data_IF_708705837761
#
_entry.id   IF_708705837761
#
_cell.length_a   1.000
_cell.length_b   1.000
_cell.length_c   1.000
_cell.angle_alpha   90.00
_cell.angle_beta   90.00
_cell.angle_gamma   90.00
#
_symmetry.space_group_name_H-M   'P 1'
#
loop_
_entity.id
_entity.type
_entity.pdbx_description
1 polymer ?
#
# COMPACT_ATOMS: atom_id res chain seq x y z
N UNK A 1 -18.27 4.80 8.20
CA UNK A 1 -19.56 4.04 8.04
C UNK A 1 -19.74 3.16 9.01
N UNK A 2 -19.50 2.33 9.15
CA UNK A 2 -19.98 0.90 10.42
C UNK A 2 -20.48 2.12 11.74
N UNK A 3 -19.98 3.01 12.09
CA UNK A 3 -20.16 3.90 13.40
C UNK A 3 -21.47 4.61 12.82
N UNK A 4 -21.96 5.28 11.39
CA UNK A 4 -22.79 6.38 10.86
C UNK A 4 -24.32 4.99 11.05
N UNK A 5 -23.64 3.42 10.40
CA UNK A 5 -25.05 2.35 10.19
C UNK A 5 -25.28 2.37 11.69
N UNK A 6 -24.15 2.31 12.80
CA UNK A 6 -24.79 2.05 14.10
C UNK A 6 -25.32 3.43 14.83
N UNK A 7 -25.20 4.38 14.74
CA UNK A 7 -25.73 5.74 15.03
C UNK A 7 -27.44 5.88 14.66
N UNK A 8 -27.45 5.35 13.29
CA UNK A 8 -28.99 5.51 13.14
C UNK A 8 -29.97 4.44 12.74
N UNK A 9 -29.53 3.78 14.10
CA UNK A 9 -29.93 2.60 13.67
C UNK A 9 -31.42 2.47 15.40
N UNK A 10 -31.96 2.03 15.29
CA UNK A 10 -32.72 1.20 16.79
C UNK A 10 -31.84 0.66 17.82
N UNK A 11 -30.74 0.66 17.52
CA UNK A 11 -29.70 -0.29 18.43
C UNK A 11 -28.61 0.79 18.93
N UNK A 12 -28.89 2.23 18.40
CA UNK A 12 -27.83 3.05 18.80
C UNK A 12 -27.61 3.63 20.00
N UNK A 13 -27.98 3.13 20.93
CA UNK A 13 -28.14 3.30 22.43
C UNK A 13 -26.90 1.86 23.18
N UNK A 14 -26.77 0.61 22.23
CA UNK A 14 -25.98 -0.42 22.23
C UNK A 14 -24.92 -0.28 22.42
N UNK A 15 -24.03 -1.37 22.38
CA UNK A 15 -22.56 -1.35 21.96
C UNK A 15 -22.15 -1.26 20.62
N UNK A 16 -21.03 -0.88 19.92
CA UNK A 16 -20.34 -0.92 18.64
C UNK A 16 -19.23 -1.61 19.37
N UNK A 17 -19.46 -3.21 18.99
CA UNK A 17 -18.00 -3.64 19.33
C UNK A 17 -17.01 -3.93 17.65
N UNK A 18 -15.95 -3.08 17.45
CA UNK A 18 -15.06 -3.48 16.08
C UNK A 18 -14.07 -4.18 16.37
N UNK A 19 -14.29 -5.08 14.86
CA UNK A 19 -12.86 -6.56 15.52
C UNK A 19 -12.33 -6.20 13.65
N UNK A 20 -11.57 -6.22 13.55
CA UNK A 20 -10.63 -6.49 12.32
C UNK A 20 -10.16 -8.05 12.82
N UNK A 21 -10.21 -9.01 11.80
CA UNK A 21 -10.47 -10.34 11.71
C UNK A 21 -9.34 -10.54 11.30
N UNK A 22 -8.70 -9.79 10.69
CA UNK A 22 -7.11 -9.99 9.96
C UNK A 22 -5.95 -10.10 10.62
N UNK A 23 -6.23 -9.38 12.15
CA UNK A 23 -5.17 -8.69 13.19
C UNK A 23 -5.39 -9.83 14.25
N UNK A 24 -6.41 -10.69 14.73
CA UNK A 24 -6.53 -11.72 15.05
C UNK A 24 -5.62 -12.79 14.77
N UNK A 25 -4.64 -13.34 15.65
CA UNK A 25 -3.98 -14.55 15.62
C UNK A 25 -5.40 -16.14 15.01
N UNK A 26 -5.05 -17.16 14.36
CA UNK A 26 -5.71 -17.62 13.88
C UNK A 26 -6.45 -18.64 15.24
N UNK A 27 -5.21 -18.80 16.02
CA UNK A 27 -5.55 -20.05 17.28
C UNK A 27 -5.97 -19.08 18.48
N UNK A 28 -6.46 -17.94 18.56
CA UNK A 28 -7.12 -16.57 19.46
C UNK A 28 -8.50 -16.65 18.69
N UNK A 29 -8.82 -16.71 17.62
CA UNK A 29 -9.44 -16.09 16.79
C UNK A 29 -11.15 -16.75 17.73
N UNK A 30 -10.98 -18.10 17.50
CA UNK A 30 -12.01 -18.52 18.28
C UNK A 30 -12.96 -17.78 19.83
N UNK A 31 -11.60 -18.07 20.57
CA UNK A 31 -11.99 -17.24 21.49
C UNK A 31 -12.22 -15.79 21.98
N UNK A 32 -11.41 -15.08 21.13
CA UNK A 32 -12.18 -13.98 21.14
C UNK A 32 -13.32 -13.54 20.57
N UNK A 33 -14.08 -14.18 19.36
CA UNK A 33 -14.90 -13.93 19.33
C UNK A 33 -16.68 -14.85 19.99
N UNK A 34 -15.98 -15.79 20.37
CA UNK A 34 -17.16 -16.10 20.86
C UNK A 34 -16.84 -16.45 22.77
N UNK A 35 -16.15 -15.86 23.05
CA UNK A 35 -15.53 -16.19 24.52
C UNK A 35 -14.63 -17.60 24.78
N UNK A 36 -14.35 -17.94 26.06
CA UNK A 36 -13.75 -18.80 26.37
C UNK A 36 -13.80 -18.73 27.81
N UNK A 37 -14.18 -20.52 28.24
CA UNK A 37 -13.92 -20.86 29.58
C UNK A 37 -12.62 -21.04 30.13
N UNK A 38 -12.03 -21.07 31.51
CA UNK A 38 -11.23 -21.65 32.25
C UNK A 38 -10.95 -22.80 31.66
N UNK A 39 -9.12 -22.58 31.54
CA UNK A 39 -8.89 -24.18 31.08
C UNK A 39 -8.99 -24.80 29.31
N UNK A 40 -10.20 -24.57 29.04
CA UNK A 40 -10.43 -24.46 27.44
C UNK A 40 -9.33 -24.22 26.70
N UNK A 41 -8.25 -23.39 26.75
CA UNK A 41 -6.99 -23.37 25.80
C UNK A 41 -5.45 -23.55 26.93
N UNK A 42 -4.46 -23.58 26.10
CA UNK A 42 -3.36 -23.25 26.69
C UNK A 42 -3.23 -21.39 26.88
N UNK A 43 -2.95 -21.36 28.02
CA UNK A 43 -3.23 -19.69 28.86
C UNK A 43 -4.58 -19.35 29.07
N UNK A 44 -6.03 -20.12 28.96
CA UNK A 44 -7.18 -19.60 29.60
C UNK A 44 -6.66 -20.12 31.26
N UNK A 45 -6.13 -18.92 31.63
CA UNK A 45 -6.57 -18.81 33.34
C UNK A 45 -7.43 -18.44 34.00
N UNK A 46 -8.52 -17.67 33.09
CA UNK A 46 -9.79 -17.25 33.54
C UNK A 46 -10.34 -17.38 32.73
N UNK A 47 -12.01 -17.28 33.19
CA UNK A 47 -13.39 -17.46 31.75
C UNK A 47 -12.90 -16.02 31.07
N UNK A 48 -13.44 -15.87 29.83
CA UNK A 48 -13.00 -14.32 29.21
C UNK A 48 -14.37 -14.53 28.29
N UNK A 49 -15.27 -13.49 28.28
CA UNK A 49 -16.28 -12.62 27.01
C UNK A 49 -15.86 -12.09 25.94
N UNK A 50 -16.82 -13.02 25.04
CA UNK A 50 -15.98 -13.19 23.79
C UNK A 50 -17.05 -11.48 22.66
N UNK A 51 -16.36 -11.64 21.79
CA UNK A 51 -17.19 -10.43 20.78
C UNK A 51 -18.58 -10.55 20.94
N UNK A 52 -18.88 -11.63 21.01
CA UNK A 52 -20.70 -11.56 20.22
C UNK A 52 -21.55 -11.07 22.43
N UNK A 53 -21.00 -11.33 23.18
CA UNK A 53 -21.53 -11.13 24.28
C UNK A 53 -21.01 -9.52 24.57
N UNK A 54 -19.38 -8.97 24.31
CA UNK A 54 -19.63 -7.68 24.23
C UNK A 54 -20.83 -6.79 23.57
N UNK A 55 -21.19 -7.57 22.57
CA UNK A 55 -22.08 -6.69 21.58
C UNK A 55 -23.46 -6.91 21.77
N UNK A 56 -23.80 -7.43 22.61
CA UNK A 56 -25.09 -8.20 23.29
C UNK A 56 -25.95 -6.62 23.03
N UNK A 57 -27.17 -7.04 22.80
CA UNK A 57 -27.87 -5.83 22.56
C UNK A 57 -27.55 -4.80 21.29
N UNK A 58 -26.62 -4.70 20.86
CA UNK A 58 -26.15 -3.72 20.11
C UNK A 58 -25.57 -4.29 18.69
N UNK A 59 -24.42 -3.69 18.26
CA UNK A 59 -23.90 -4.37 16.68
C UNK A 59 -22.27 -4.71 16.98
N UNK A 60 -22.31 -5.83 16.26
CA UNK A 60 -20.92 -6.17 16.22
C UNK A 60 -19.92 -6.05 14.83
N UNK A 61 -19.13 -5.04 14.40
CA UNK A 61 -18.43 -4.90 13.35
C UNK A 61 -17.61 -5.57 12.84
N UNK A 62 -17.60 -6.36 11.93
CA UNK A 62 -16.45 -7.35 11.49
C UNK A 62 -15.97 -6.64 10.49
N UNK A 63 -14.52 -5.99 10.48
CA UNK A 63 -13.97 -5.79 9.04
C UNK A 63 -12.64 -7.46 8.94
N UNK A 64 -12.38 -7.07 7.53
CA UNK A 64 -11.97 -7.96 6.49
C UNK A 64 -12.34 -9.12 6.92
N UNK A 65 -13.75 -9.73 6.90
CA UNK A 65 -14.54 -11.03 7.07
C UNK A 65 -13.89 -11.63 6.10
N UNK A 66 -13.39 -11.46 4.77
CA UNK A 66 -13.28 -12.49 3.75
C UNK A 66 -11.76 -13.55 4.14
N UNK A 67 -10.87 -12.60 5.01
CA UNK A 67 -9.73 -13.38 5.66
C UNK A 67 -10.15 -14.74 7.12
N UNK A 68 -11.01 -14.30 7.54
CA UNK A 68 -11.52 -15.66 8.45
C UNK A 68 -11.27 -17.54 7.81
N UNK A 69 -10.58 -17.87 8.37
CA UNK A 69 -10.68 -19.36 8.07
C UNK A 69 -11.91 -20.06 7.44
N UNK A 70 -11.96 -21.07 6.85
CA UNK A 70 -13.38 -21.99 6.49
C UNK A 70 -13.72 -22.43 8.24
N UNK A 71 -12.95 -22.94 9.21
CA UNK A 71 -13.75 -23.24 10.77
C UNK A 71 -14.45 -22.44 11.49
N UNK A 72 -13.76 -21.12 10.96
CA UNK A 72 -14.24 -20.13 12.03
C UNK A 72 -15.74 -19.44 11.08
N UNK A 73 -15.74 -19.44 9.85
CA UNK A 73 -16.82 -19.15 8.66
C UNK A 73 -18.30 -20.20 9.28
N UNK A 74 -18.05 -21.12 9.36
CA UNK A 74 -18.67 -21.90 9.93
C UNK A 74 -19.53 -22.25 11.45
N UNK A 75 -18.62 -21.81 12.48
CA UNK A 75 -19.12 -21.74 13.97
C UNK A 75 -19.64 -19.73 13.38
N UNK A 76 -19.26 -18.87 12.74
CA UNK A 76 -19.89 -17.51 12.39
C UNK A 76 -21.57 -17.67 11.90
N UNK A 77 -21.50 -18.75 10.95
CA UNK A 77 -22.86 -18.73 10.31
C UNK A 77 -24.03 -19.65 11.29
N UNK A 78 -23.72 -20.19 12.45
CA UNK A 78 -24.10 -20.80 13.36
C UNK A 78 -25.04 -20.22 14.31
N UNK A 79 -23.74 -19.24 14.53
CA UNK A 79 -24.33 -18.28 15.52
C UNK A 79 -24.98 -16.80 14.85
N UNK A 80 -24.86 -16.86 13.64
CA UNK A 80 -25.83 -15.97 13.23
C UNK A 80 -27.46 -16.06 12.51
N UNK A 81 -27.28 -18.01 12.34
CA UNK A 81 -28.32 -19.10 11.93
C UNK A 81 -29.48 -18.80 13.60
N UNK A 82 -28.74 -19.49 14.27
CA UNK A 82 -29.22 -20.03 15.37
C UNK A 82 -29.42 -18.75 16.48
N UNK A 83 -28.96 -17.51 16.12
CA UNK A 83 -29.06 -16.52 17.23
C UNK A 83 -28.24 -16.71 18.55
N UNK A 84 -27.57 -17.56 18.53
CA UNK A 84 -26.96 -18.79 20.03
C UNK A 84 -25.09 -18.61 19.90
N UNK A 85 -24.34 -18.20 20.76
CA UNK A 85 -23.04 -18.46 20.64
C UNK A 85 -22.89 -19.69 21.78
N UNK A 86 -21.46 -20.18 21.60
CA UNK A 86 -21.39 -21.51 22.40
C UNK A 86 -19.67 -20.74 23.08
N UNK A 87 -19.34 -20.57 23.76
CA UNK A 87 -17.85 -20.18 24.62
C UNK A 87 -17.05 -21.94 24.33
N UNK A 88 -15.55 -21.41 24.11
CA UNK A 88 -14.69 -22.14 23.81
C UNK A 88 -14.71 -23.16 25.16
N UNK A 89 -15.14 -24.54 25.44
CA UNK A 89 -14.84 -25.48 26.49
C UNK A 89 -15.82 -25.74 27.39
N UNK A 90 -17.45 -24.54 26.81
CA UNK A 90 -18.48 -24.89 27.22
C UNK A 90 -19.19 -25.74 26.34
N UNK A 91 -20.44 -26.52 27.04
CA UNK A 91 -21.07 -27.16 26.42
C UNK A 91 -22.64 -26.26 26.50
N UNK A 92 -22.89 -25.13 27.16
CA UNK A 92 -24.08 -24.25 27.41
C UNK A 92 -23.54 -23.34 26.06
N UNK A 93 -24.51 -22.84 25.48
CA UNK A 93 -25.00 -22.30 24.31
C UNK A 93 -25.82 -20.81 24.78
N UNK A 94 -25.89 -19.72 24.56
CA UNK A 94 -26.34 -18.39 25.13
C UNK A 94 -27.14 -17.55 24.28
N UNK A 95 -27.71 -17.25 24.28
CA UNK A 95 -28.67 -16.07 23.21
C UNK A 95 -27.57 -14.90 22.53
N UNK A 96 -27.27 -15.47 21.59
CA UNK A 96 -26.75 -13.83 20.97
C UNK A 96 -27.95 -13.09 19.89
N UNK A 97 -28.09 -11.80 20.81
CA UNK A 97 -28.97 -10.68 19.85
C UNK A 97 -27.66 -9.60 19.47
N UNK A 98 -26.96 -9.68 18.68
CA UNK A 98 -26.39 -8.99 18.04
C UNK A 98 -26.75 -8.38 16.63
N UNK A 99 -26.51 -7.61 16.12
CA UNK A 99 -27.09 -6.69 14.91
C UNK A 99 -25.43 -7.15 14.41
N UNK A 100 -25.11 -7.94 12.93
CA UNK A 100 -24.20 -8.12 12.17
C UNK A 100 -23.77 -6.74 11.29
N UNK A 101 -22.40 -6.34 11.21
CA UNK A 101 -22.80 -5.56 10.23
C UNK A 101 -20.75 -5.69 9.57
N UNK A 102 -20.88 -6.32 8.39
CA UNK A 102 -19.15 -6.40 7.86
C UNK A 102 -18.76 -5.85 6.86
N UNK A 103 -17.50 -6.02 6.88
CA UNK A 103 -16.58 -4.84 5.35
C UNK A 103 -15.46 -5.79 5.53
N UNK A 104 -15.04 -6.07 3.61
CA UNK A 104 -14.15 -6.17 3.12
C UNK A 104 -13.56 -5.97 2.14
N UNK A 105 -12.12 -5.80 1.82
CA UNK A 105 -11.72 -4.96 0.39
C UNK A 105 -11.82 -6.71 -0.79
N UNK A 106 -12.20 -7.78 -0.67
CA UNK A 106 -12.17 -8.73 -1.46
C UNK A 106 -13.21 -9.02 -1.94
N UNK A 107 -13.39 -9.58 -3.01
CA UNK A 107 -14.55 -10.20 -3.75
C UNK A 107 -15.33 -11.07 -3.33
N UNK A 108 -16.12 -11.32 -2.43
CA UNK A 108 -16.17 -12.67 -1.71
C UNK A 108 -17.40 -13.44 -2.81
N UNK A 109 -17.64 -13.01 -3.92
CA UNK A 109 -18.39 -14.15 -4.91
C UNK A 109 -17.14 -14.99 -5.43
N UNK A 110 -15.82 -14.16 -5.87
CA UNK A 110 -14.90 -15.40 -6.70
C UNK A 110 -14.42 -16.14 -5.43
N UNK A 111 -14.46 -15.49 -4.15
CA UNK A 111 -13.72 -16.58 -3.14
C UNK A 111 -14.55 -17.77 -2.78
N UNK A 112 -15.96 -17.23 -2.82
CA UNK A 112 -16.74 -18.75 -2.88
C UNK A 112 -17.32 -19.53 -4.14
N UNK A 113 -16.68 -19.15 -5.08
CA UNK A 113 -16.07 -20.22 -6.40
C UNK A 113 -15.15 -20.91 -5.97
N UNK A 114 -13.97 -20.06 -5.58
CA UNK A 114 -12.73 -20.81 -5.65
C UNK A 114 -12.76 -21.36 -4.16
N UNK A 115 -14.22 -21.51 -3.62
CA UNK A 115 -13.66 -22.23 -1.84
C UNK A 115 -13.27 -21.87 -0.80
N UNK A 116 -12.53 -20.77 -0.86
CA UNK A 116 -12.27 -19.83 0.02
C UNK A 116 -13.23 -19.42 1.31
N UNK A 117 -14.59 -19.34 0.82
CA UNK A 117 -15.63 -19.05 1.75
C UNK A 117 -16.78 -19.71 1.50
N UNK A 118 -17.56 -19.86 2.32
CA UNK A 118 -18.52 -20.57 2.34
C UNK A 118 -19.75 -19.80 2.04
N UNK A 119 -20.31 -20.62 0.72
CA UNK A 119 -21.68 -19.60 0.00
C UNK A 119 -22.71 -19.63 1.13
N UNK A 120 -23.56 -20.20 1.91
CA UNK A 120 -24.13 -20.54 3.01
C UNK A 120 -23.82 -18.99 3.74
N UNK A 121 -22.73 -18.86 4.31
CA UNK A 121 -22.28 -17.03 4.83
C UNK A 121 -22.48 -16.37 3.98
N UNK A 122 -22.26 -16.10 2.71
CA UNK A 122 -22.14 -15.27 1.42
C UNK A 122 -23.24 -14.91 1.56
N UNK A 123 -24.70 -15.44 1.48
CA UNK A 123 -25.83 -15.40 1.41
C UNK A 123 -26.58 -14.70 2.65
N UNK A 124 -26.00 -15.25 3.99
CA UNK A 124 -26.44 -14.43 5.57
C UNK A 124 -26.36 -13.40 5.85
N UNK A 125 -24.20 -12.69 5.02
CA UNK A 125 -23.81 -11.76 5.75
C UNK A 125 -24.51 -10.43 4.01
N UNK A 126 -24.57 -11.05 3.18
CA UNK A 126 -25.11 -10.28 1.59
C UNK A 126 -26.42 -9.98 1.92
N UNK A 127 -27.05 -9.55 2.70
CA UNK A 127 -28.52 -9.03 2.23
C UNK A 127 -28.75 -8.11 2.33
N UNK A 128 -27.74 -6.94 2.40
CA UNK A 128 -28.17 -5.57 1.88
C UNK A 128 -26.93 -4.90 1.86
N UNK A 129 -26.31 -5.01 0.69
CA UNK A 129 -25.18 -4.41 -0.08
C UNK A 129 -24.42 -2.98 0.40
N UNK A 130 -23.98 -2.04 0.58
CA UNK A 130 -23.52 -1.14 0.54
C UNK A 130 -22.18 -1.53 -0.16
N UNK A 131 -21.98 -0.85 -1.30
CA UNK A 131 -20.54 -0.51 -1.86
C UNK A 131 -20.10 1.00 -1.52
N UNK A 132 -18.96 0.62 -0.98
CA UNK A 132 -17.95 2.36 -0.83
C UNK A 132 -17.23 2.93 -1.95
N UNK A 133 -17.96 3.73 -2.24
CA UNK A 133 -16.83 4.62 -3.89
C UNK A 133 -15.68 4.46 -3.13
N UNK A 134 -14.39 4.95 -4.43
CA UNK A 134 -13.37 5.08 -3.90
C UNK A 134 -13.28 6.91 -3.81
N UNK A 135 -11.92 7.34 -3.65
CA UNK A 135 -12.18 8.96 -3.34
C UNK A 135 -11.53 9.21 -4.95
N UNK A 136 -11.49 8.64 -5.65
CA UNK A 136 -11.76 9.19 -7.27
C UNK A 136 -12.84 9.72 -8.14
N UNK A 137 -13.73 8.98 -7.32
CA UNK A 137 -15.57 8.68 -8.12
C UNK A 137 -16.13 9.99 -7.47
N UNK A 138 -15.36 10.66 -5.81
CA UNK A 138 -15.91 11.49 -5.26
C UNK A 138 -15.18 12.74 -4.99
N UNK A 139 -14.53 13.54 -6.12
CA UNK A 139 -13.44 13.94 -5.74
C UNK A 139 -14.29 15.83 -5.52
N UNK A 140 -15.29 15.87 -5.71
CA UNK A 140 -16.06 16.77 -4.87
C UNK A 140 -16.09 16.82 -3.37
N UNK A 141 -15.91 15.91 -2.64
CA UNK A 141 -15.90 15.50 -1.11
C UNK A 141 -14.90 16.06 -1.03
N UNK A 142 -13.45 16.06 -1.50
CA UNK A 142 -12.25 16.04 -0.97
C UNK A 142 -12.09 17.73 -0.24
N UNK A 143 -12.75 19.04 -0.82
CA UNK A 143 -12.29 20.22 -0.10
C UNK A 143 -12.73 20.18 1.76
N UNK A 144 -14.12 19.52 1.45
CA UNK A 144 -14.53 18.91 2.87
C UNK A 144 -13.68 17.88 3.78
N UNK A 145 -13.26 16.72 3.20
CA UNK A 145 -12.29 15.97 3.88
C UNK A 145 -11.16 16.65 3.93
N UNK A 146 -10.53 17.28 3.48
CA UNK A 146 -9.15 17.99 3.87
C UNK A 146 -9.28 18.56 4.79
N UNK A 147 -10.15 19.81 4.73
CA UNK A 147 -10.55 20.33 6.22
C UNK A 147 -11.07 19.84 7.29
N UNK A 148 -11.64 18.83 7.08
CA UNK A 148 -11.76 17.92 8.49
C UNK A 148 -10.67 17.28 8.89
N UNK A 149 -9.75 16.57 8.54
CA UNK A 149 -8.90 16.19 7.97
C UNK A 149 -7.40 16.59 9.05
N UNK A 150 -7.43 18.19 8.34
CA UNK A 150 -6.32 18.88 8.70
C UNK A 150 -6.98 19.36 10.07
N UNK A 151 -7.98 19.28 10.41
CA UNK A 151 -8.37 20.04 11.88
C UNK A 151 -7.71 18.89 12.38
N UNK A 152 -8.05 17.49 12.67
CA UNK A 152 -8.08 16.37 13.39
C UNK A 152 -5.77 16.46 13.43
N UNK A 153 -5.80 17.12 12.70
CA UNK A 153 -4.38 16.41 12.58
C UNK A 153 -3.50 17.80 13.64
N UNK A 154 -4.46 19.02 13.28
CA UNK A 154 -3.91 19.92 13.56
C UNK A 154 -3.95 19.88 15.60
N UNK A 155 -5.21 19.33 15.30
CA UNK A 155 -5.19 18.96 16.99
C UNK A 155 -4.81 17.95 17.97
N UNK A 156 -4.48 17.00 17.07
CA UNK A 156 -3.19 15.99 17.27
C UNK A 156 -1.59 16.66 17.50
N UNK A 157 -1.60 17.46 17.03
CA UNK A 157 -0.34 17.88 16.61
C UNK A 157 -0.02 19.20 17.32
N UNK A 158 -1.09 19.67 18.73
CA UNK A 158 -1.34 21.34 19.20
C UNK A 158 -0.66 22.04 18.33
N UNK A 159 -1.02 22.10 17.18
CA UNK A 159 -0.46 23.22 16.21
C UNK A 159 -2.06 23.98 15.67
N UNK A 160 -2.04 25.34 15.14
CA UNK A 160 -3.02 25.92 14.74
C UNK A 160 -3.54 25.30 13.39
N UNK A 161 -4.80 25.17 13.11
CA UNK A 161 -5.40 24.67 11.47
C UNK A 161 -4.45 25.70 10.45
N UNK A 162 -3.48 24.25 9.62
CA UNK A 162 -2.96 24.78 8.83
C UNK A 162 -4.21 25.08 7.59
N UNK A 163 -3.70 26.36 6.82
CA UNK A 163 -4.74 26.15 6.14
C UNK A 163 -4.06 25.96 4.31
N UNK A 164 -5.27 25.01 3.55
CA UNK A 164 -5.08 24.97 2.32
C UNK A 164 -4.90 25.62 1.03
N UNK A 165 -3.65 25.87 0.20
CA UNK A 165 -3.71 26.98 -0.37
C UNK A 165 -4.82 26.02 -1.79
N UNK A 166 -5.11 27.04 -2.42
CA UNK A 166 -6.24 26.25 -3.74
C UNK A 166 -4.82 25.25 -4.66
N UNK A 167 -4.37 25.67 -4.85
CA UNK A 167 -2.90 25.31 -5.80
C UNK A 167 -2.36 23.86 -5.34
N UNK A 168 -2.44 23.89 -3.86
CA UNK A 168 -2.75 22.45 -2.98
C UNK A 168 -3.74 21.80 -3.48
N UNK A 169 -4.79 22.11 -3.27
CA UNK A 169 -6.32 21.35 -3.40
C UNK A 169 -6.15 20.87 -5.12
N UNK A 170 -5.90 21.36 -6.14
CA UNK A 170 -5.36 20.92 -7.28
C UNK A 170 -4.81 19.91 -7.53
N UNK A 171 -3.77 19.83 -6.89
CA UNK A 171 -2.70 18.78 -6.95
C UNK A 171 -3.10 17.45 -6.50
N UNK A 172 -3.54 17.32 -5.64
CA UNK A 172 -4.24 16.98 -4.69
C UNK A 172 -5.64 16.01 -5.58
N UNK A 173 -6.17 16.66 -6.36
CA UNK A 173 -7.06 16.67 -7.37
C UNK A 173 -7.07 15.83 -8.10
N UNK A 174 -5.78 15.72 -8.67
CA UNK A 174 -4.82 15.43 -9.82
C UNK A 174 -4.29 13.94 -9.41
N UNK A 175 -4.02 13.93 -8.09
CA UNK A 175 -3.01 12.63 -7.41
C UNK A 175 -4.12 11.57 -7.88
N UNK A 176 -3.67 10.57 -8.19
CA UNK A 176 -4.34 9.24 -8.18
C UNK A 176 -3.86 8.54 -6.76
N UNK A 177 -5.24 8.90 -5.97
CA UNK A 177 -4.98 8.13 -4.20
C UNK A 177 -5.38 6.95 -4.40
N UNK A 178 -4.49 5.67 -4.65
CA UNK A 178 -4.97 4.42 -4.67
C UNK A 178 -5.14 4.39 -3.35
N UNK A 179 -4.81 4.38 -2.12
CA UNK A 179 -5.17 4.21 -0.69
C UNK A 179 -6.03 5.43 -0.37
N UNK A 180 -6.73 6.10 -1.24
CA UNK A 180 -8.11 6.80 -0.74
C UNK A 180 -7.68 7.85 0.63
N UNK A 181 -8.63 7.34 1.44
CA UNK A 181 -8.36 8.55 2.31
C UNK A 181 -7.13 8.35 3.37
N UNK A 182 -7.04 6.98 3.43
CA UNK A 182 -5.92 6.86 4.14
C UNK A 182 -4.17 7.45 3.55
N UNK A 183 -4.22 7.54 2.16
CA UNK A 183 -3.40 8.01 1.42
C UNK A 183 -3.09 9.69 1.54
N UNK A 184 -4.65 10.42 1.41
CA UNK A 184 -4.73 11.46 1.53
C UNK A 184 -4.06 11.97 3.07
N UNK A 185 -4.60 11.51 4.32
CA UNK A 185 -4.61 11.85 5.51
C UNK A 185 -2.85 11.68 5.77
N UNK A 186 -2.37 10.45 5.09
CA UNK A 186 -0.79 10.63 5.09
C UNK A 186 -0.22 11.81 4.11
N UNK A 187 -0.57 12.06 3.06
CA UNK A 187 -0.12 13.85 2.49
C UNK A 187 -0.40 14.63 3.20
N UNK A 188 -1.42 14.62 3.97
CA UNK A 188 -1.96 16.11 4.50
C UNK A 188 -0.86 16.09 6.18
N UNK A 189 -0.68 14.85 6.36
CA UNK A 189 0.38 14.76 7.78
C UNK A 189 1.67 15.22 7.19
N UNK A 190 1.92 14.84 6.09
CA UNK A 190 3.64 14.92 5.64
C UNK A 190 3.48 16.39 5.25
N UNK A 191 2.54 17.74 5.24
CA UNK A 191 2.01 18.51 4.56
C UNK A 191 2.45 19.34 5.35
N UNK A 192 1.64 19.30 6.88
CA UNK A 192 2.00 19.80 7.92
C UNK A 192 3.43 19.72 8.57
N UNK A 193 3.86 18.36 8.47
CA UNK A 193 5.18 18.15 9.33
C UNK A 193 6.35 19.08 8.51
N UNK A 194 6.16 19.15 7.21
CA UNK A 194 7.45 19.98 6.18
C UNK A 194 6.97 21.39 6.23
N UNK A 195 5.84 21.68 6.57
CA UNK A 195 5.57 23.31 6.52
C UNK A 195 6.14 23.94 7.44
N UNK A 196 6.86 25.28 6.96
CA UNK A 196 7.35 26.33 8.22
C UNK A 196 6.05 27.46 8.09
N UNK A 197 5.32 27.17 9.10
CA UNK A 197 4.57 28.53 9.15
C UNK A 197 2.73 28.06 8.83
N UNK A 198 1.51 28.52 8.61
CA UNK A 198 0.18 28.56 8.85
C UNK A 198 -0.08 27.90 7.15
N UNK A 199 0.64 28.13 6.51
CA UNK A 199 0.41 28.03 4.91
C UNK A 199 0.48 26.82 4.31
N UNK A 200 0.21 25.76 4.15
CA UNK A 200 0.40 24.90 3.18
C UNK A 200 0.64 25.09 2.21
N UNK A 201 2.50 25.28 1.52
CA UNK A 201 2.53 25.56 0.20
C UNK A 201 4.00 24.63 0.18
N UNK A 202 3.59 23.31 0.35
CA UNK A 202 4.73 22.26 0.53
C UNK A 202 4.14 21.92 -1.03
N UNK A 203 5.52 21.45 -1.82
CA UNK A 203 5.05 21.14 -3.12
C UNK A 203 4.90 19.07 -2.62
N UNK A 204 3.93 18.82 -2.22
CA UNK A 204 4.19 17.26 -2.01
C UNK A 204 3.85 16.27 -3.19
N UNK A 205 4.01 16.70 -4.60
CA UNK A 205 4.38 16.40 -5.68
C UNK A 205 5.87 15.68 -6.06
N UNK A 206 7.51 16.33 -5.41
CA UNK A 206 8.39 16.48 -5.54
C UNK A 206 8.69 14.80 -5.75
N UNK A 207 9.46 13.92 -6.35
CA UNK A 207 9.60 12.88 -6.27
C UNK A 207 10.57 11.99 -5.16
N UNK A 208 11.52 13.50 -4.75
CA UNK A 208 11.76 13.10 -2.98
C UNK A 208 10.74 13.18 -2.24
N UNK A 209 9.72 13.56 -2.15
CA UNK A 209 8.53 13.62 -0.97
C UNK A 209 7.49 12.44 -0.87
N UNK A 210 7.64 11.84 -1.90
CA UNK A 210 6.85 10.31 -2.67
C UNK A 210 7.37 9.13 -1.88
N UNK A 211 7.01 8.18 -0.89
CA UNK A 211 8.01 7.29 -0.68
C UNK A 211 7.69 6.34 -1.97
N UNK A 212 8.58 5.55 -3.08
CA UNK A 212 9.07 5.39 -3.70
C UNK A 212 7.69 4.46 -3.92
N UNK A 213 6.52 4.56 -4.60
CA UNK A 213 5.67 3.44 -4.49
C UNK A 213 6.31 1.65 -4.52
N UNK A 214 6.07 0.82 -3.52
CA UNK A 214 5.65 -0.17 -3.31
C UNK A 214 5.21 -1.03 -5.06
N UNK A 215 5.88 -0.94 -5.70
CA UNK A 215 5.40 -1.01 -7.32
C UNK A 215 4.95 -2.73 -6.95
N UNK A 216 4.16 -2.61 -6.77
CA UNK A 216 2.82 -3.63 -7.05
C UNK A 216 3.32 -4.21 -8.23
N UNK A 217 4.10 -5.61 -8.00
CA UNK A 217 4.58 -6.30 -8.97
C UNK A 217 2.95 -6.53 -10.09
N UNK A 218 3.40 -5.86 -10.95
CA UNK A 218 2.38 -5.45 -11.99
C UNK A 218 2.06 -6.92 -13.12
N UNK A 219 1.52 -7.96 -12.90
CA UNK A 219 2.09 -9.07 -14.25
C UNK A 219 1.57 -8.40 -15.06
N UNK A 220 2.71 -8.27 -16.05
CA UNK A 220 2.30 -7.84 -17.32
C UNK A 220 1.74 -8.31 -17.94
N UNK A 221 0.29 -8.38 -18.31
CA UNK A 221 -0.92 -8.69 -19.09
C UNK A 221 -0.93 -7.51 -20.47
N UNK A 222 0.37 -7.70 -21.34
CA UNK A 222 0.09 -7.61 -22.80
C UNK A 222 0.07 -6.36 -23.49
N UNK A 223 0.59 -5.71 -23.86
CA UNK A 223 0.96 -4.74 -25.24
C UNK A 223 2.03 -4.99 -25.60
N UNK A 224 2.52 -5.93 -27.00
CA UNK A 224 3.41 -5.51 -27.63
C UNK A 224 3.07 -6.33 -28.91
N UNK A 225 2.17 -5.56 -30.24
CA UNK A 225 2.09 -5.90 -31.63
C UNK A 225 3.43 -5.02 -32.62
N UNK A 226 4.10 -5.65 -32.90
CA UNK A 226 5.18 -5.18 -33.67
C UNK A 226 6.13 -3.96 -33.53
N UNK A 227 7.15 -3.78 -33.93
CA UNK A 227 8.74 -4.58 -34.08
C UNK A 227 9.64 -3.86 -34.49
N UNK A 228 11.14 -4.33 -34.50
CA UNK A 228 11.71 -5.20 -33.89
C UNK A 228 12.78 -5.13 -33.07
N UNK A 229 13.05 -6.20 -32.14
CA UNK A 229 14.22 -6.67 -31.85
C UNK A 229 15.61 -6.34 -31.35
N UNK A 230 15.95 -6.11 -30.42
CA UNK A 230 17.29 -6.48 -30.20
C UNK A 230 16.97 -7.59 -28.75
N UNK A 231 17.46 -8.93 -29.22
CA UNK A 231 17.95 -9.72 -28.67
C UNK A 231 19.32 -10.07 -28.88
N UNK A 232 19.24 -9.42 -27.39
CA UNK A 232 20.95 -10.04 -26.87
C UNK A 232 20.85 -10.57 -25.70
N UNK A 233 20.87 -12.13 -26.23
CA UNK A 233 21.07 -12.63 -24.83
C UNK A 233 22.40 -12.55 -24.10
N UNK A 234 22.73 -13.36 -22.78
CA UNK A 234 23.53 -13.27 -21.71
C UNK A 234 25.08 -13.70 -23.19
N UNK A 235 25.99 -12.34 -23.01
CA UNK A 235 26.64 -12.97 -23.90
C UNK A 235 27.84 -14.37 -23.40
N UNK A 236 28.27 -15.39 -24.13
CA UNK A 236 28.76 -15.75 -24.04
C UNK A 236 30.52 -15.46 -23.57
N UNK A 237 31.08 -14.78 -23.86
CA UNK A 237 32.16 -14.13 -23.02
C UNK A 237 31.61 -12.35 -22.82
N UNK A 238 32.05 -12.56 -21.62
CA UNK A 238 31.71 -11.32 -20.45
C UNK A 238 32.19 -10.02 -21.09
N UNK A 239 33.86 -10.61 -21.27
CA UNK A 239 35.00 -9.55 -21.36
C UNK A 239 34.61 -8.63 -23.07
N UNK A 240 34.81 -9.85 -23.93
CA UNK A 240 34.79 -9.34 -25.17
C UNK A 240 33.46 -8.30 -25.38
N UNK A 241 32.17 -8.54 -24.91
CA UNK A 241 31.43 -7.73 -24.93
C UNK A 241 31.33 -6.56 -23.88
N UNK A 242 31.94 -6.33 -22.58
CA UNK A 242 32.32 -5.39 -22.14
C UNK A 242 33.54 -4.03 -23.00
N UNK A 243 34.77 -4.80 -23.67
CA UNK A 243 35.41 -4.30 -24.32
C UNK A 243 34.85 -3.64 -25.95
N UNK A 244 33.84 -4.35 -26.03
CA UNK A 244 32.45 -3.71 -27.38
C UNK A 244 32.25 -2.51 -27.01
N UNK A 245 31.36 -2.94 -25.81
CA UNK A 245 30.75 -1.26 -25.52
C UNK A 245 31.91 -0.08 -24.96
N UNK A 246 32.74 -0.52 -24.21
CA UNK A 246 33.96 0.40 -24.22
C UNK A 246 34.47 1.09 -25.14
N UNK A 247 34.85 0.26 -26.10
CA UNK A 247 35.66 0.94 -27.55
C UNK A 247 34.33 2.00 -28.07
N UNK A 248 32.86 1.35 -28.15
CA UNK A 248 32.30 2.13 -28.65
C UNK A 248 31.72 3.61 -27.97
N UNK A 249 31.86 3.36 -26.34
CA UNK A 249 31.75 4.49 -25.90
C UNK A 249 32.93 5.78 -25.67
N UNK A 250 34.08 5.18 -25.90
CA UNK A 250 35.47 5.40 -26.60
C UNK A 250 35.52 6.77 -27.81
N UNK A 251 35.07 5.63 -28.72
CA UNK A 251 35.26 6.49 -30.00
C UNK A 251 34.07 7.73 -30.31
N UNK A 252 33.16 7.22 -29.89
CA UNK A 252 31.94 8.26 -29.81
C UNK A 252 32.59 9.45 -29.07
N UNK A 253 32.96 9.09 -27.88
CA UNK A 253 33.40 10.37 -26.59
C UNK A 253 34.87 11.25 -27.95
N UNK A 254 35.57 10.24 -28.19
CA UNK A 254 36.76 10.85 -29.07
C UNK A 254 36.41 11.86 -30.24
N UNK A 255 35.47 11.44 -30.99
CA UNK A 255 34.98 12.15 -32.16
C UNK A 255 34.15 13.36 -31.55
N UNK A 256 33.44 13.06 -30.34
CA UNK A 256 32.86 14.62 -30.09
C UNK A 256 33.69 15.39 -29.49
N UNK A 257 34.73 14.93 -28.98
CA UNK A 257 35.76 16.06 -28.59
C UNK A 257 37.19 16.56 -29.60
N UNK A 258 36.98 16.30 -30.93
CA UNK A 258 37.77 16.41 -31.88
C UNK A 258 38.73 15.29 -31.59
N UNK A 259 38.87 14.51 -30.95
CA UNK A 259 39.76 13.56 -30.66
C UNK A 259 41.35 14.19 -29.91
N UNK A 260 40.81 15.31 -29.20
CA UNK A 260 41.32 15.51 -27.93
C UNK A 260 41.26 14.91 -26.62
N UNK A 261 42.13 14.06 -26.55
CA UNK A 261 42.26 13.20 -25.19
C UNK A 261 42.29 13.39 -23.85
N UNK A 262 43.17 14.81 -23.71
CA UNK A 262 42.85 15.82 -21.90
C UNK A 262 41.20 16.01 -21.66
N UNK A 263 40.15 16.28 -22.96
CA UNK A 263 39.02 17.15 -22.79
C UNK A 263 38.20 15.24 -22.68
N UNK A 264 38.05 14.30 -23.75
CA UNK A 264 37.61 12.68 -23.71
C UNK A 264 38.27 12.21 -22.23
N UNK A 265 38.96 12.65 -21.25
CA UNK A 265 38.93 11.69 -20.45
C UNK A 265 38.76 12.35 -19.41
N UNK A 266 38.81 13.81 -19.16
CA UNK A 266 37.42 14.91 -18.52
C UNK A 266 36.18 14.47 -18.44
N UNK A 267 35.12 14.37 -19.85
CA UNK A 267 34.05 14.05 -19.69
C UNK A 267 33.97 12.16 -19.25
N UNK A 268 34.60 12.13 -19.44
CA UNK A 268 34.67 10.21 -18.82
C UNK A 268 34.79 10.32 -17.19
N UNK A 269 35.32 11.18 -16.83
CA UNK A 269 35.81 10.73 -15.62
C UNK A 269 37.23 10.27 -15.39
N UNK A 270 37.95 9.92 -16.47
CA UNK A 270 39.43 9.20 -16.09
C UNK A 270 40.19 9.89 -16.39
N UNK A 271 41.86 9.69 -15.71
CA UNK A 271 42.76 10.21 -16.01
C UNK A 271 43.66 10.17 -17.42
N UNK A 272 44.52 10.99 -17.71
CA UNK A 272 44.54 10.71 -19.49
C UNK A 272 45.88 9.81 -19.28
N UNK A 273 46.18 8.97 -18.24
CA UNK A 273 46.85 7.73 -18.05
C UNK A 273 46.15 6.76 -18.39
N UNK A 274 45.09 6.69 -18.08
CA UNK A 274 44.14 5.94 -17.66
C UNK A 274 43.53 5.89 -19.46
N UNK A 275 43.15 6.88 -20.25
CA UNK A 275 42.27 6.90 -21.42
C UNK A 275 43.45 6.37 -22.35
N UNK A 276 44.90 6.73 -22.05
CA UNK A 276 46.00 6.68 -23.24
C UNK A 276 46.06 4.90 -23.41
N UNK A 277 46.03 4.30 -21.72
CA UNK A 277 46.10 2.68 -21.58
C UNK A 277 45.19 1.86 -22.44
N UNK A 278 43.65 2.65 -22.61
CA UNK A 278 42.66 1.72 -22.61
C UNK A 278 42.43 2.31 -24.41
N UNK A 279 42.72 3.54 -24.89
CA UNK A 279 43.02 3.25 -26.59
C UNK A 279 43.66 2.77 -26.66
N UNK A 280 44.87 2.28 -26.17
CA UNK A 280 46.29 1.30 -26.91
C UNK A 280 45.81 -0.04 -26.54
N UNK A 281 45.00 -0.44 -25.68
CA UNK A 281 44.47 -1.80 -25.06
C UNK A 281 43.48 -2.00 -26.08
N UNK A 282 42.93 -1.37 -26.80
CA UNK A 282 41.25 -1.65 -27.75
C UNK A 282 42.28 -1.02 -28.97
N UNK A 283 43.02 -0.83 -29.33
CA UNK A 283 43.67 -0.72 -30.94
C UNK A 283 42.32 -0.07 -31.23
N UNK A 284 42.04 1.10 -30.62
CA UNK A 284 41.42 2.52 -31.43
C UNK A 284 42.40 3.35 -32.47
N UNK A 285 41.82 3.57 -33.49
CA UNK A 285 42.60 4.16 -34.72
C UNK A 285 41.99 5.88 -34.26
N UNK A 286 43.09 6.27 -33.56
CA UNK A 286 42.74 7.72 -33.53
C UNK A 286 43.43 8.74 -34.10
N UNK A 287 43.37 9.91 -34.89
CA UNK A 287 44.32 10.36 -35.73
C UNK A 287 45.23 10.91 -34.71
N UNK A 288 46.37 11.70 -34.76
CA UNK A 288 47.38 12.19 -33.69
C UNK A 288 46.33 14.20 -33.61
N UNK A 289 45.64 13.88 -32.67
CA UNK A 289 45.22 15.48 -32.02
C UNK A 289 46.36 16.20 -31.53
N UNK A 290 46.25 17.32 -31.23
CA UNK A 290 47.27 18.72 -31.32
C UNK A 290 47.66 18.09 -29.53
N UNK A 291 48.72 17.75 -29.85
CA UNK A 291 49.75 17.15 -28.15
C UNK A 291 49.85 18.54 -27.40
N UNK A 292 48.84 18.64 -26.09
CA UNK A 292 49.36 20.01 -25.09
C UNK A 292 50.01 19.18 -24.44
N UNK A 293 51.44 19.98 -24.33
CA UNK A 293 52.96 18.98 -23.54
C UNK A 293 52.25 19.49 -22.58
N UNK A 294 53.12 17.93 -21.21
CA UNK A 294 52.73 17.94 -20.15
C UNK A 294 53.43 18.49 -18.93
N UNK A 295 53.38 19.49 -18.90
CA UNK A 295 53.73 20.77 -17.71
C UNK A 295 52.56 21.93 -17.78
N UNK A 296 51.45 21.04 -16.99
CA UNK A 296 51.04 22.02 -15.91
C UNK A 296 49.59 21.22 -14.71
N UNK A 297 50.60 20.27 -14.19
CA UNK A 297 49.44 19.85 -12.46
C UNK A 297 50.74 19.64 -11.76
#
# INVERSE_FOLDING_TARGET
VARALHANSHRFAGPLVAVNCSAIPENLLEAEFFGAKKGSYTGASQDRDGFFQAAQGGSLFLDEIGDLPLAMQSKLLRAIQERCVRAVGSAVEEPADVRIISATHRDLAADVQAGRFRQDLYYRLNVIDIVIPPLRERLDDLPALCETLLARIAAESGIEVPRLSPSMLEQICLTPLRGNVRELENLLHRAVALSEGNDLQVDILSEQTMPAPLRAVAEPTRAAEAAPALAAGIPSDLQSHLDKQEREILVQTLRETGFNRTAAAARLGLSLRQIRYRIARLNIDAPPGPEVPDDAL
#
